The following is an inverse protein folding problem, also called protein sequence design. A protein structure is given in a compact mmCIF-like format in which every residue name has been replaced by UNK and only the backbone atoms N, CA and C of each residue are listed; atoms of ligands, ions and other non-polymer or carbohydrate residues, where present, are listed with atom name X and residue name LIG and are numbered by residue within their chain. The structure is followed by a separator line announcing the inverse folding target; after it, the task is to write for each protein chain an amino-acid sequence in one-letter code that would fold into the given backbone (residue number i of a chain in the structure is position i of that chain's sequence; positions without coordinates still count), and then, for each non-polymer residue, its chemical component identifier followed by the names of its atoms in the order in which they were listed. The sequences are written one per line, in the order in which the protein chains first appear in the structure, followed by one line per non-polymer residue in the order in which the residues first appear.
data_IF_529812878165
#
_entry.id   IF_529812878165
#
_cell.length_a   1.000
_cell.length_b   1.000
_cell.length_c   1.000
_cell.angle_alpha   90.00
_cell.angle_beta   90.00
_cell.angle_gamma   90.00
#
_symmetry.space_group_name_H-M   'P 1'
#
loop_
_entity.id
_entity.type
_entity.pdbx_description
1 polymer ?
#
# COMPACT_ATOMS: atom_id res chain seq x y z
N UNK A 1 4.78 -32.64 -1.74
CA UNK A 1 6.40 -31.47 -0.88
C UNK A 1 6.10 -30.59 -2.48
N UNK A 2 5.16 -29.07 -2.15
CA UNK A 2 5.19 -28.15 -2.99
C UNK A 2 6.20 -27.26 -2.78
N UNK A 3 7.09 -26.86 -3.93
CA UNK A 3 8.05 -25.60 -3.59
C UNK A 3 7.88 -25.01 -2.74
N UNK A 4 8.28 -24.65 -2.01
CA UNK A 4 8.39 -23.34 -0.52
C UNK A 4 8.62 -22.23 -1.40
N UNK A 5 8.85 -21.82 -2.71
CA UNK A 5 9.55 -20.76 -3.21
C UNK A 5 8.87 -19.49 -3.84
N UNK A 6 7.24 -19.97 -3.62
CA UNK A 6 6.38 -18.87 -4.04
C UNK A 6 5.63 -17.87 -2.72
N UNK A 7 5.98 -18.56 -2.07
CA UNK A 7 5.28 -17.42 -0.65
C UNK A 7 5.99 -16.48 -0.02
N UNK A 8 7.64 -15.83 -0.76
CA UNK A 8 7.82 -14.74 -0.08
C UNK A 8 8.06 -13.73 -1.24
N UNK A 9 6.96 -13.12 -1.76
CA UNK A 9 7.10 -11.62 -2.05
C UNK A 9 6.60 -10.90 -0.86
N UNK A 10 7.78 -10.02 -0.63
CA UNK A 10 6.90 -9.37 0.30
C UNK A 10 6.26 -8.42 -0.62
N UNK A 11 5.00 -7.49 0.43
CA UNK A 11 4.81 -6.11 -0.47
C UNK A 11 5.85 -5.15 -0.45
N UNK A 12 5.65 -4.74 -1.90
CA UNK A 12 6.63 -3.36 -1.94
C UNK A 12 7.00 -2.28 -0.95
N UNK A 13 8.21 -3.14 -0.52
CA UNK A 13 9.11 -2.33 0.57
C UNK A 13 9.11 -0.62 0.30
N UNK A 14 9.00 0.07 1.25
CA UNK A 14 8.80 1.59 0.79
C UNK A 14 10.15 2.47 0.12
N UNK A 15 10.14 2.10 -0.99
CA UNK A 15 11.61 2.44 -1.58
C UNK A 15 11.26 2.25 -3.23
N UNK A 16 10.65 1.09 -3.57
CA UNK A 16 10.71 0.46 -5.13
C UNK A 16 9.69 1.89 -5.94
N UNK A 17 8.27 2.25 -5.26
CA UNK A 17 7.51 3.19 -5.60
C UNK A 17 7.99 4.46 -5.44
N UNK A 18 9.46 4.64 -5.42
CA UNK A 18 10.06 6.23 -5.01
C UNK A 18 10.33 7.00 -6.49
N UNK A 19 10.70 5.72 -7.27
CA UNK A 19 11.18 6.17 -8.86
C UNK A 19 10.19 6.41 -10.08
N UNK A 20 9.15 6.40 -9.54
CA UNK A 20 8.34 6.10 -10.64
C UNK A 20 6.93 7.46 -10.49
N UNK A 21 7.56 8.21 -12.11
CA UNK A 21 6.38 9.26 -12.40
C UNK A 21 5.35 9.12 -12.58
N UNK A 22 4.41 10.16 -11.71
CA UNK A 22 2.96 10.33 -12.29
C UNK A 22 2.84 10.66 -13.95
N UNK A 23 1.60 10.99 -13.79
CA UNK A 23 0.97 11.49 -15.48
C UNK A 23 1.78 12.85 -15.60
N UNK A 24 2.51 13.81 -15.14
CA UNK A 24 3.33 14.93 -15.21
C UNK A 24 5.13 14.30 -15.25
N UNK A 25 5.53 12.97 -15.49
CA UNK A 25 6.90 12.72 -15.79
C UNK A 25 7.79 12.54 -14.45
N UNK A 26 7.60 13.42 -13.81
CA UNK A 26 8.60 13.55 -12.72
C UNK A 26 8.90 12.77 -11.71
N UNK A 27 10.01 12.32 -12.18
CA UNK A 27 10.28 11.05 -11.04
C UNK A 27 11.21 11.44 -9.58
N UNK A 28 12.09 12.40 -9.47
CA UNK A 28 12.33 13.11 -8.69
C UNK A 28 12.64 15.05 -8.51
N UNK A 29 12.51 15.47 -7.30
CA UNK A 29 12.55 17.05 -7.46
C UNK A 29 13.99 17.27 -6.52
N UNK A 30 14.67 18.38 -7.36
CA UNK A 30 15.48 18.88 -6.57
C UNK A 30 15.63 19.73 -4.56
N UNK A 31 15.85 19.73 -4.08
CA UNK A 31 15.69 20.71 -3.40
C UNK A 31 15.47 21.66 -3.15
N UNK A 32 15.68 22.34 -3.72
CA UNK A 32 14.55 23.51 -4.16
C UNK A 32 13.45 23.15 -4.56
N UNK A 33 12.86 22.57 -5.24
CA UNK A 33 11.91 22.04 -5.87
C UNK A 33 10.93 21.73 -4.50
N UNK A 34 11.53 20.94 -3.66
CA UNK A 34 10.92 20.73 -2.47
C UNK A 34 10.46 22.05 -1.54
N UNK A 35 10.98 22.63 -1.34
CA UNK A 35 10.89 23.97 -0.80
C UNK A 35 9.56 24.81 -1.62
N UNK A 36 9.30 24.70 -2.89
CA UNK A 36 8.28 25.22 -3.54
C UNK A 36 7.10 24.26 -3.26
N UNK A 37 7.94 23.08 -3.66
CA UNK A 37 6.53 22.36 -3.26
C UNK A 37 5.70 22.51 -1.70
N UNK A 38 6.84 22.97 -0.73
CA UNK A 38 5.82 22.97 1.01
C UNK A 38 5.01 24.07 0.68
N UNK A 39 5.24 24.93 0.11
CA UNK A 39 4.83 26.34 0.06
C UNK A 39 3.23 26.10 -0.73
N UNK A 40 3.46 25.57 -1.81
CA UNK A 40 1.74 25.69 -2.68
C UNK A 40 1.23 24.04 -2.60
N UNK A 41 1.60 23.70 -1.34
CA UNK A 41 1.05 22.36 -1.28
C UNK A 41 -0.73 22.37 -1.09
N UNK A 42 -0.92 23.44 -0.17
CA UNK A 42 -2.21 24.04 0.70
C UNK A 42 -2.86 24.66 -0.52
N UNK A 43 -2.49 24.95 -1.82
CA UNK A 43 -3.14 25.49 -2.96
C UNK A 43 -4.21 24.55 -3.41
N UNK A 44 -4.32 24.77 -4.98
CA UNK A 44 -5.82 23.77 -5.42
C UNK A 44 -5.33 22.40 -5.10
N UNK A 45 -6.18 21.87 -4.30
CA UNK A 45 -6.98 20.43 -3.64
C UNK A 45 -7.10 19.29 -4.78
N UNK A 46 -7.77 20.01 -6.23
CA UNK A 46 -8.08 18.86 -6.99
C UNK A 46 -6.78 18.17 -7.77
N UNK A 47 -6.47 16.94 -7.20
CA UNK A 47 -5.89 15.75 -7.89
C UNK A 47 -6.17 15.68 -9.25
N UNK A 48 -4.37 15.25 -9.77
CA UNK A 48 -4.28 15.24 -11.45
C UNK A 48 -4.59 14.14 -11.37
N UNK A 49 -5.23 13.21 -12.79
CA UNK A 49 -5.20 11.99 -12.98
C UNK A 49 -3.94 10.66 -12.82
N UNK A 50 -4.60 9.30 -12.07
CA UNK A 50 -3.23 8.49 -11.90
C UNK A 50 -2.55 7.76 -12.97
N UNK A 51 -1.87 7.80 -13.35
CA UNK A 51 -1.04 7.19 -14.24
C UNK A 51 -0.86 5.76 -14.10
N UNK A 52 -1.98 4.73 -14.83
CA UNK A 52 -1.92 4.02 -15.33
C UNK A 52 -1.14 3.10 -15.74
N UNK A 53 -0.20 2.15 -14.68
CA UNK A 53 0.61 0.59 -15.16
C UNK A 53 -0.04 -0.94 -14.91
N UNK A 54 0.09 -1.69 -16.07
CA UNK A 54 -0.33 -2.98 -15.75
C UNK A 54 1.31 -3.81 -15.28
N UNK A 55 0.63 -4.52 -14.13
CA UNK A 55 1.93 -5.20 -13.81
C UNK A 55 1.33 -6.98 -13.81
N UNK A 56 2.17 -8.01 -14.28
CA UNK A 56 1.73 -9.16 -14.38
C UNK A 56 2.19 -9.41 -13.37
N UNK A 57 1.41 -10.62 -12.68
CA UNK A 57 1.07 -11.53 -11.83
C UNK A 57 2.11 -12.44 -11.56
N UNK A 58 2.69 -12.65 -10.62
CA UNK A 58 3.21 -13.84 -10.43
C UNK A 58 2.87 -15.11 -11.28
N UNK A 59 3.44 -15.82 -12.04
CA UNK A 59 2.05 -16.97 -12.28
C UNK A 59 1.30 -17.00 -13.43
N UNK A 60 0.80 -15.70 -13.61
CA UNK A 60 -0.97 -15.96 -13.51
C UNK A 60 -0.72 -14.99 -15.09
N UNK A 61 -1.44 -15.11 -15.78
CA UNK A 61 -1.49 -14.53 -17.35
C UNK A 61 -2.30 -12.82 -17.20
N UNK A 62 -2.70 -13.07 -16.12
CA UNK A 62 -4.05 -11.51 -15.20
C UNK A 62 -2.66 -10.33 -15.02
N UNK A 63 -2.88 -9.11 -15.19
CA UNK A 63 -2.56 -8.11 -14.76
C UNK A 63 -2.81 -7.46 -14.10
N UNK A 64 -2.25 -6.39 -12.54
CA UNK A 64 -3.12 -5.86 -12.02
C UNK A 64 -2.72 -4.36 -12.27
N UNK A 65 -3.60 -3.62 -12.34
CA UNK A 65 -3.47 -2.29 -12.62
C UNK A 65 -2.37 -2.00 -11.47
N UNK A 66 -1.67 -0.54 -11.37
CA UNK A 66 -1.44 0.21 -10.19
C UNK A 66 -1.50 1.67 -10.90
N UNK A 67 -1.84 2.55 -10.10
CA UNK A 67 -2.30 3.75 -10.17
C UNK A 67 -1.03 4.56 -9.81
N UNK A 68 -0.56 5.40 -10.30
CA UNK A 68 0.65 6.37 -9.53
C UNK A 68 0.38 7.56 -9.68
N UNK A 69 0.31 8.23 -8.62
CA UNK A 69 0.20 9.62 -8.23
C UNK A 69 1.40 10.62 -8.90
N UNK A 70 1.34 12.00 -9.03
CA UNK A 70 1.97 12.72 -9.42
C UNK A 70 2.87 12.79 -8.17
N UNK A 71 4.60 13.58 -7.80
CA UNK A 71 5.04 13.62 -6.73
C UNK A 71 4.49 14.80 -5.32
N UNK A 72 3.85 15.65 -6.52
CA UNK A 72 2.77 16.86 -5.37
C UNK A 72 1.29 15.83 -4.77
N UNK A 73 0.87 14.79 -5.56
CA UNK A 73 -0.60 14.06 -5.12
C UNK A 73 0.03 13.10 -3.81
N UNK A 74 1.36 12.60 -4.41
CA UNK A 74 1.76 11.51 -2.93
C UNK A 74 2.17 12.55 -1.58
N UNK A 75 2.66 13.61 -1.60
CA UNK A 75 2.98 14.63 -0.92
C UNK A 75 1.67 15.07 0.04
N UNK A 76 0.67 15.23 -0.83
CA UNK A 76 -0.52 15.37 -0.28
C UNK A 76 -1.29 13.88 0.59
N UNK A 77 -1.27 13.30 0.12
CA UNK A 77 -1.53 11.91 0.28
C UNK A 77 -0.91 11.31 1.51
N UNK A 78 0.26 11.78 1.58
CA UNK A 78 1.18 11.93 3.05
C UNK A 78 0.80 12.18 4.01
N UNK A 79 1.36 13.32 3.53
CA UNK A 79 0.27 14.50 4.67
C UNK A 79 -1.13 14.38 5.60
N UNK A 80 -2.09 14.24 4.50
CA UNK A 80 -3.25 13.48 5.15
C UNK A 80 -3.51 12.35 5.73
N UNK A 81 -2.36 11.38 5.40
CA UNK A 81 -1.69 10.22 6.32
C UNK A 81 -1.35 10.31 7.66
N UNK A 82 -0.71 11.36 7.60
CA UNK A 82 -0.06 11.58 8.78
C UNK A 82 -0.58 12.36 10.05
N UNK A 83 -2.04 13.07 9.28
CA UNK A 83 -2.90 13.35 10.21
C UNK A 83 -3.64 12.70 11.01
N UNK A 84 -4.08 11.50 9.89
CA UNK A 84 -5.40 10.69 10.35
C UNK A 84 -4.67 9.35 10.74
N UNK A 85 -3.62 8.91 10.82
CA UNK A 85 -3.23 7.70 10.81
C UNK A 85 -3.34 7.15 12.59
N UNK A 86 -2.75 8.48 13.12
CA UNK A 86 -3.16 8.41 15.31
C UNK A 86 -4.38 8.13 15.52
N UNK A 87 -5.29 8.58 14.83
CA UNK A 87 -6.43 8.40 15.54
C UNK A 87 -7.27 7.16 14.85
N UNK A 88 -6.71 6.78 13.89
CA UNK A 88 -7.21 5.37 13.48
C UNK A 88 -6.65 4.31 13.99
N UNK A 89 -5.27 4.54 14.37
CA UNK A 89 -4.99 3.26 14.90
C UNK A 89 -5.18 3.20 16.42
N UNK A 90 -5.69 4.29 16.92
CA UNK A 90 -6.42 4.24 18.31
C UNK A 90 -8.07 2.85 18.18
N UNK A 91 -8.45 3.23 17.23
CA UNK A 91 -9.78 2.17 16.92
C UNK A 91 -9.41 0.87 16.12
N UNK A 92 -8.58 1.05 15.60
CA UNK A 92 -8.17 -0.09 14.66
C UNK A 92 -8.52 -1.45 15.73
N UNK A 93 -9.09 -2.50 15.37
CA UNK A 93 -8.84 -3.97 16.35
C UNK A 93 -7.04 -4.42 16.47
N UNK A 94 -7.87 -5.12 17.17
CA UNK A 94 -6.35 -6.06 17.51
C UNK A 94 -5.66 -7.07 16.60
N UNK A 95 -6.45 -8.22 16.10
CA UNK A 95 -6.15 -8.91 14.75
C UNK A 95 -6.00 -8.02 13.65
N UNK A 96 -6.01 -7.00 12.92
CA UNK A 96 -5.99 -6.35 12.08
C UNK A 96 -4.25 -6.07 11.97
N UNK A 97 -3.41 -6.71 11.03
CA UNK A 97 -2.01 -6.53 10.79
C UNK A 97 -1.61 -5.57 9.13
N UNK A 98 -2.88 -5.66 8.17
CA UNK A 98 -2.32 -5.01 7.28
C UNK A 98 -1.73 -3.28 7.25
N UNK A 99 -0.98 -3.14 6.69
CA UNK A 99 -0.68 -1.91 6.39
C UNK A 99 -0.64 -0.52 7.14
N UNK A 100 -0.38 -1.32 8.82
CA UNK A 100 -0.29 -0.38 10.17
C UNK A 100 1.17 -0.10 10.44
N UNK A 101 1.50 1.00 10.85
CA UNK A 101 3.26 0.84 11.37
C UNK A 101 3.08 -0.04 12.55
N UNK A 102 4.11 -0.74 12.66
CA UNK A 102 4.85 -1.21 14.02
C UNK A 102 3.76 -3.21 14.09
N UNK A 103 3.18 -3.39 12.65
CA UNK A 103 2.60 -4.70 12.57
C UNK A 103 2.80 -5.31 11.07
N UNK A 104 3.08 -6.64 10.98
CA UNK A 104 3.47 -7.21 9.61
C UNK A 104 2.50 -8.64 9.60
N UNK A 105 2.70 -9.20 8.49
CA UNK A 105 2.05 -10.43 8.61
C UNK A 105 2.90 -11.50 9.46
N UNK A 106 4.18 -11.61 9.82
CA UNK A 106 4.51 -12.57 10.85
C UNK A 106 4.02 -12.34 12.29
N UNK A 107 2.99 -10.84 12.42
CA UNK A 107 2.46 -10.99 13.99
C UNK A 107 1.25 -11.99 13.59
N UNK A 108 0.41 -11.32 12.73
CA UNK A 108 -0.63 -12.51 12.08
C UNK A 108 -0.31 -13.86 12.00
N UNK A 109 0.66 -14.35 11.34
CA UNK A 109 1.32 -16.11 11.34
C UNK A 109 1.36 -16.56 13.27
N UNK A 110 1.66 -15.51 13.42
CA UNK A 110 2.17 -15.51 14.73
C UNK A 110 0.96 -16.40 16.07
N UNK A 111 -0.16 -15.48 15.69
CA UNK A 111 -1.60 -15.45 16.21
C UNK A 111 -2.01 -16.79 16.00
N UNK A 112 -2.08 -17.18 14.63
CA UNK A 112 -2.85 -18.07 13.97
C UNK A 112 -1.97 -19.55 14.29
N UNK A 113 -0.63 -19.69 14.48
CA UNK A 113 -0.10 -20.59 14.96
C UNK A 113 -0.35 -20.50 16.29
N UNK A 114 -0.76 -19.63 17.06
CA UNK A 114 -1.01 -20.01 18.47
C UNK A 114 -2.37 -20.41 18.83
N UNK A 115 -3.51 -20.52 17.81
CA UNK A 115 -4.75 -20.66 17.78
C UNK A 115 -4.93 -22.27 17.51
N UNK A 116 -3.87 -22.69 16.39
CA UNK A 116 -3.88 -23.95 16.03
C UNK A 116 -3.52 -24.99 17.39
N UNK A 117 -2.62 -24.30 17.94
CA UNK A 117 -1.65 -25.12 19.13
C UNK A 117 -2.66 -25.47 20.53
N UNK A 118 -4.20 -24.45 20.23
CA UNK A 118 -5.00 -24.61 21.32
C UNK A 118 -6.01 -25.00 20.62
N UNK A 119 -5.85 -25.93 19.71
CA UNK A 119 -6.86 -27.01 19.27
C UNK A 119 -7.77 -26.31 18.24
N UNK A 120 -7.76 -25.21 17.75
CA UNK A 120 -8.03 -24.34 16.80
C UNK A 120 -7.99 -24.64 15.34
N UNK A 121 -8.70 -25.96 14.74
CA UNK A 121 -8.27 -26.64 13.54
C UNK A 121 -9.04 -25.85 11.77
N UNK A 122 -10.06 -25.27 12.21
CA UNK A 122 -10.86 -25.19 11.10
C UNK A 122 -10.61 -23.52 10.69
N UNK A 123 -10.27 -23.33 9.62
CA UNK A 123 -10.03 -21.68 8.92
C UNK A 123 -11.24 -21.84 7.71
N UNK A 124 -12.13 -20.48 8.09
CA UNK A 124 -12.40 -19.39 6.65
C UNK A 124 -11.57 -18.62 6.20
N UNK A 125 -11.01 -19.58 4.81
CA UNK A 125 -10.56 -18.08 4.15
C UNK A 125 -11.41 -17.40 3.06
N UNK A 126 -11.38 -16.22 3.45
CA UNK A 126 -12.00 -15.11 2.25
C UNK A 126 -11.67 -13.66 2.34
N UNK A 127 -11.56 -13.86 0.71
CA UNK A 127 -11.11 -12.99 0.35
C UNK A 127 -12.50 -11.53 -0.77
N UNK A 128 -11.72 -10.36 -1.00
CA UNK A 128 -12.56 -9.16 -1.49
C UNK A 128 -12.19 -9.03 -2.57
N UNK A 129 -12.71 -9.60 -3.30
CA UNK A 129 -12.76 -9.24 -5.17
C UNK A 129 -12.25 -7.63 -5.74
N UNK A 130 -11.71 -7.60 -5.69
CA UNK A 130 -11.31 -5.86 -6.77
C UNK A 130 -11.21 -5.12 -5.60
N UNK A 131 -10.72 -5.35 -4.37
CA UNK A 131 -10.90 -4.35 -3.10
C UNK A 131 -10.50 -2.79 -3.09
N UNK A 132 -9.53 -2.22 -4.05
CA UNK A 132 -8.93 -0.96 -4.58
C UNK A 132 -9.48 -0.36 -6.25
N UNK A 133 -10.46 -1.26 -6.32
CA UNK A 133 -10.89 -0.86 -7.92
C UNK A 133 -12.67 -1.37 -8.09
N UNK A 134 -12.93 0.02 -8.60
CA UNK A 134 -14.30 0.10 -8.46
C UNK A 134 -14.41 -0.38 -10.42
N UNK A 135 -14.87 -1.11 -11.19
CA UNK A 135 -14.74 -0.81 -12.53
C UNK A 135 -16.07 0.65 -12.66
N UNK A 136 -15.91 0.98 -13.93
CA UNK A 136 -17.06 2.20 -13.76
C UNK A 136 -18.14 1.90 -14.22
#
# INVERSE_FOLDING_TARGET
MLPNSQLNKPAPQAGQGKKTAGVDGMRAISPRQRFELVESIKGNLKAKPLRRVWIPKPGRDEKRPLGIPTIQDRARQALVKSALEPEWESRFEGTSYGFRPGRSAQDAIGIIYSAINQGQYYVLDADIAKCSYREP
#
